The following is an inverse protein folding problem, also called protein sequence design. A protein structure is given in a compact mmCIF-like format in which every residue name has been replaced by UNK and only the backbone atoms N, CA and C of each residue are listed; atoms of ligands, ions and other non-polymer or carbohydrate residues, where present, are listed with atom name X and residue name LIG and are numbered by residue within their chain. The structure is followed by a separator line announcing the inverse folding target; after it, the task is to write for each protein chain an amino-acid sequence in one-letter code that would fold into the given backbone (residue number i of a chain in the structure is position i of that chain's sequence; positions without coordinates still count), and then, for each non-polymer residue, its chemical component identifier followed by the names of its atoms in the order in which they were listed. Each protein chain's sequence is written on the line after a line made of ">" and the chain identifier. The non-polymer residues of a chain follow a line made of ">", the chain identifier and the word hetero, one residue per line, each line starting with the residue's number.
data_IF_389226865741
#
_entry.id   IF_389226865741
#
_cell.length_a   1.000
_cell.length_b   1.000
_cell.length_c   1.000
_cell.angle_alpha   90.00
_cell.angle_beta   90.00
_cell.angle_gamma   90.00
#
_symmetry.space_group_name_H-M   'P 1'
#
loop_
_entity.id
_entity.type
_entity.pdbx_description
1 polymer ?
#
# COMPACT_ATOMS: atom_id res chain seq x y z
N UNK A 1 -14.14 -13.57 8.95
CA UNK A 1 -13.27 -12.90 8.30
C UNK A 1 -12.85 -11.37 8.65
N UNK A 2 -11.42 -10.90 9.37
CA UNK A 2 -11.91 -9.21 9.60
C UNK A 2 -11.68 -8.24 9.21
N UNK A 3 -12.60 -7.64 8.99
CA UNK A 3 -13.13 -6.28 8.18
C UNK A 3 -11.82 -5.21 7.63
N UNK A 4 -11.15 -5.40 8.69
CA UNK A 4 -9.58 -4.42 8.81
C UNK A 4 -8.26 -5.68 8.01
N UNK A 5 -7.83 -5.10 7.02
CA UNK A 5 -6.79 -6.38 6.29
C UNK A 5 -5.89 -4.60 5.47
N UNK A 6 -6.53 -3.76 5.79
CA UNK A 6 -5.64 -2.81 5.59
C UNK A 6 -6.24 -1.90 4.13
N UNK A 7 -7.58 -2.84 3.63
CA UNK A 7 -7.76 -2.06 2.62
C UNK A 7 -7.35 -2.25 1.01
N UNK A 8 -7.86 -2.10 -0.06
CA UNK A 8 -7.31 -2.73 -1.58
C UNK A 8 -6.07 -2.12 -1.78
N UNK A 9 -5.23 -2.77 -2.03
CA UNK A 9 -3.92 -2.66 -2.38
C UNK A 9 -3.68 -1.65 -3.53
N UNK A 10 -4.88 -1.95 -4.93
CA UNK A 10 -4.82 -0.66 -5.94
C UNK A 10 -5.99 0.07 -5.48
N UNK A 11 -5.87 1.00 -6.37
CA UNK A 11 -7.81 2.26 -6.26
C UNK A 11 -8.10 1.31 -7.10
N UNK A 12 -9.57 1.74 -6.54
CA UNK A 12 -10.63 0.64 -7.25
C UNK A 12 -12.18 1.97 -6.66
N UNK A 13 -13.01 1.71 -7.89
CA UNK A 13 -14.33 2.11 -7.95
C UNK A 13 -15.80 1.17 -7.06
N UNK A 14 -15.90 1.37 -6.06
CA UNK A 14 -17.52 1.05 -5.26
C UNK A 14 -18.42 0.85 -6.32
N UNK A 15 -18.62 -0.48 -6.97
CA UNK A 15 -19.57 -0.87 -7.97
C UNK A 15 -20.68 -1.71 -6.74
N UNK A 16 -21.99 -1.52 -6.94
CA UNK A 16 -23.04 -2.89 -6.92
C UNK A 16 -23.64 -3.15 -8.02
N UNK A 17 -23.37 -4.09 -8.00
CA UNK A 17 -24.10 -5.30 -9.09
C UNK A 17 -25.63 -5.69 -8.45
N UNK A 18 -26.71 -5.26 -9.48
CA UNK A 18 -28.29 -5.21 -9.31
C UNK A 18 -28.58 -6.46 -9.97
N UNK A 19 -29.98 -6.94 -9.38
CA UNK A 19 -30.56 -8.27 -9.74
C UNK A 19 -30.72 -8.20 -11.16
N UNK A 20 -30.81 -7.28 -12.45
CA UNK A 20 -31.03 -7.38 -13.04
C UNK A 20 -29.92 -7.51 -13.91
N UNK A 21 -28.70 -7.47 -13.56
CA UNK A 21 -27.37 -7.67 -13.95
C UNK A 21 -26.63 -6.59 -14.58
N UNK A 22 -27.25 -5.10 -14.48
CA UNK A 22 -27.07 -3.81 -14.32
C UNK A 22 -25.87 -3.98 -13.21
N UNK A 23 -24.82 -2.92 -12.98
CA UNK A 23 -23.93 -2.14 -12.49
C UNK A 23 -24.18 -1.30 -12.42
N UNK A 24 -24.51 -0.23 -11.18
CA UNK A 24 -24.46 1.08 -10.22
C UNK A 24 -23.29 1.24 -9.47
N UNK A 25 -22.87 2.40 -9.99
CA UNK A 25 -21.52 3.05 -9.23
C UNK A 25 -22.24 3.35 -7.88
N UNK A 26 -21.83 3.32 -7.02
CA UNK A 26 -22.11 3.41 -5.25
C UNK A 26 -22.17 4.91 -5.07
N UNK A 27 -20.78 5.82 -5.81
CA UNK A 27 -21.29 6.89 -5.61
C UNK A 27 -21.24 7.69 -7.22
N UNK A 28 -21.98 9.05 -7.15
CA UNK A 28 -21.67 9.28 -8.08
C UNK A 28 -21.02 10.57 -8.84
N UNK A 29 -19.93 10.56 -8.21
CA UNK A 29 -18.32 11.31 -8.72
C UNK A 29 -17.26 10.25 -8.82
N UNK A 30 -17.82 8.75 -8.62
CA UNK A 30 -16.68 8.01 -8.88
C UNK A 30 -15.78 8.19 -7.87
N UNK A 31 -15.91 8.37 -6.47
CA UNK A 31 -14.61 8.21 -5.15
C UNK A 31 -14.22 7.07 -5.21
N UNK A 32 -13.19 6.74 -5.60
CA UNK A 32 -12.20 5.84 -5.73
C UNK A 32 -11.91 5.21 -4.40
N UNK A 33 -11.66 4.22 -3.87
CA UNK A 33 -11.21 4.17 -2.53
C UNK A 33 -9.93 4.15 -2.80
N UNK A 34 -9.02 4.61 -2.34
CA UNK A 34 -7.78 4.86 -1.86
C UNK A 34 -7.12 3.66 -1.81
N UNK A 35 -6.02 3.04 -2.85
CA UNK A 35 -4.77 2.35 -2.52
C UNK A 35 -4.36 2.20 -1.50
N UNK A 36 -2.69 1.58 -1.48
CA UNK A 36 -2.08 1.65 -0.51
C UNK A 36 -0.80 3.00 -0.56
N UNK A 37 -0.61 3.72 0.23
CA UNK A 37 0.18 5.01 0.53
C UNK A 37 1.21 4.25 0.10
N UNK A 38 2.45 5.93 -0.30
CA UNK A 38 3.64 5.94 -1.30
C UNK A 38 4.69 5.19 -0.10
N UNK A 39 3.63 5.34 0.84
CA UNK A 39 4.77 4.29 2.31
C UNK A 39 5.20 3.01 2.30
N UNK A 40 3.76 2.56 2.11
CA UNK A 40 3.59 0.90 1.69
C UNK A 40 3.77 0.47 0.26
N UNK A 41 3.52 1.10 -0.30
CA UNK A 41 4.11 1.03 -1.74
C UNK A 41 5.97 0.75 -2.10
N UNK A 42 6.52 1.74 -1.12
CA UNK A 42 8.34 1.87 -0.79
C UNK A 42 8.43 0.67 0.40
N UNK A 43 7.89 -0.05 1.46
CA UNK A 43 7.75 -0.63 2.28
C UNK A 43 7.99 -1.98 1.60
N UNK A 44 6.88 -2.17 0.41
CA UNK A 44 6.37 -3.40 0.05
C UNK A 44 7.50 -3.80 -0.83
N UNK A 45 8.34 -2.79 -1.22
CA UNK A 45 9.54 -3.23 -2.34
C UNK A 45 10.47 -3.19 -1.58
N UNK A 46 10.93 -2.70 -0.81
CA UNK A 46 12.13 -2.76 0.03
C UNK A 46 12.51 -4.23 0.76
N UNK A 47 10.63 -4.39 1.48
CA UNK A 47 10.92 -5.91 1.96
C UNK A 47 11.15 -6.99 1.17
N UNK A 48 11.18 -7.22 -0.37
CA UNK A 48 11.39 -7.60 -0.90
C UNK A 48 12.88 -8.35 -1.40
N UNK A 49 13.45 -6.79 -1.18
CA UNK A 49 14.90 -6.71 -1.25
C UNK A 49 15.50 -7.46 0.13
N UNK A 50 14.74 -6.99 1.34
CA UNK A 50 15.29 -7.30 2.22
C UNK A 50 15.50 -9.13 2.32
N UNK A 51 13.95 -9.79 2.59
CA UNK A 51 13.84 -11.15 2.35
C UNK A 51 14.69 -11.89 1.30
N UNK A 52 15.24 -11.18 0.23
CA UNK A 52 16.38 -11.93 -0.77
C UNK A 52 17.38 -12.19 -0.02
N UNK A 53 18.02 -11.36 0.79
CA UNK A 53 19.20 -11.62 1.93
C UNK A 53 19.19 -12.64 3.15
N UNK A 54 19.34 -14.21 2.24
CA UNK A 54 19.43 -15.18 3.76
C UNK A 54 20.45 -14.96 4.82
N UNK A 55 21.30 -13.93 4.50
CA UNK A 55 22.27 -13.56 5.56
C UNK A 55 21.89 -13.12 6.63
N UNK A 56 20.48 -12.14 6.41
CA UNK A 56 19.84 -11.19 7.29
C UNK A 56 18.76 -12.18 8.32
N UNK A 57 19.16 -12.40 9.49
CA UNK A 57 18.53 -13.53 10.08
C UNK A 57 17.77 -11.97 11.62
N UNK A 58 16.75 -11.77 10.96
CA UNK A 58 15.74 -10.94 11.85
C UNK A 58 14.91 -11.40 11.78
N UNK A 59 13.42 -11.32 12.94
CA UNK A 59 12.34 -11.64 12.86
C UNK A 59 11.53 -11.03 11.96
N UNK A 60 9.85 -11.53 11.57
CA UNK A 60 9.48 -11.41 10.88
C UNK A 60 8.75 -9.95 11.23
N UNK A 61 8.80 -9.55 12.69
CA UNK A 61 8.52 -7.92 12.91
C UNK A 61 9.75 -7.24 12.19
N UNK A 62 10.80 -7.63 12.81
CA UNK A 62 12.26 -6.78 12.50
C UNK A 62 11.74 -6.30 10.82
N UNK A 63 12.14 -7.14 10.15
CA UNK A 63 11.55 -7.61 8.64
C UNK A 63 10.79 -6.20 8.08
N UNK A 64 9.57 -6.10 8.84
CA UNK A 64 9.03 -4.90 8.09
C UNK A 64 9.15 -3.71 8.98
N UNK A 65 9.90 -3.49 10.37
CA UNK A 65 9.92 -2.42 10.85
C UNK A 65 11.24 -2.02 10.12
N UNK A 66 12.05 -2.66 9.44
CA UNK A 66 13.15 -2.15 8.51
C UNK A 66 12.79 -1.92 7.29
N UNK A 67 11.38 -2.48 6.76
CA UNK A 67 11.27 -2.29 6.05
C UNK A 67 10.56 -0.95 5.00
N UNK A 68 9.65 -0.44 6.30
CA UNK A 68 9.13 0.98 6.64
C UNK A 68 10.21 2.24 6.97
N UNK A 69 11.03 1.62 7.75
CA UNK A 69 12.18 2.28 7.99
C UNK A 69 12.77 2.86 6.36
N UNK A 70 12.81 2.05 5.79
CA UNK A 70 13.29 2.30 4.30
C UNK A 70 12.55 3.15 3.49
N UNK A 71 11.38 2.72 3.36
CA UNK A 71 10.52 3.52 3.06
C UNK A 71 10.24 5.06 3.84
N UNK A 72 10.34 5.39 4.84
CA UNK A 72 10.49 6.53 5.13
C UNK A 72 11.35 7.71 5.20
N UNK A 73 12.50 6.70 5.12
CA UNK A 73 13.83 7.60 4.26
C UNK A 73 14.10 7.77 2.63
N UNK A 74 12.93 7.17 1.96
CA UNK A 74 12.90 7.16 0.48
C UNK A 74 11.75 8.73 0.18
N UNK A 75 11.06 8.82 1.47
CA UNK A 75 9.80 9.75 1.43
C UNK A 75 11.17 11.17 1.86
N UNK A 76 11.68 11.21 2.94
CA UNK A 76 12.07 12.28 3.20
C UNK A 76 13.43 12.54 2.15
N UNK A 77 13.99 11.71 1.15
CA UNK A 77 14.88 12.51 0.75
C UNK A 77 14.49 12.67 -0.60
N UNK A 78 13.12 12.46 -1.24
CA UNK A 78 12.27 13.33 -2.42
C UNK A 78 11.58 14.43 -1.79
N UNK A 79 11.58 14.34 -0.32
CA UNK A 79 10.94 15.92 0.03
C UNK A 79 12.01 16.94 0.26
N UNK A 80 13.50 16.33 0.45
CA UNK A 80 14.77 17.23 0.21
C UNK A 80 14.29 17.58 -1.24
N UNK A 81 15.03 17.07 -2.27
CA UNK A 81 14.93 16.84 -3.13
C UNK A 81 14.06 17.93 -4.12
N UNK A 82 12.62 18.13 -3.32
CA UNK A 82 11.56 19.14 -3.90
C UNK A 82 11.47 20.20 -3.54
N UNK A 83 12.69 21.03 -2.70
CA UNK A 83 12.81 21.87 -1.89
C UNK A 83 14.25 22.49 -1.85
N UNK A 84 14.90 22.19 -3.05
CA UNK A 84 15.92 23.15 -2.92
C UNK A 84 15.64 23.55 -4.53
#
# INVERSE_FOLDING_TARGET
>A
MSENDGGPAFPHHEAQFLPDGTIKMLHEYGLCRPGMSLRDWFAGRAMQGIFANSSIDLTIGDHAELAYAVADAMIAEATRLAGE
#
